data_IF_329136766428
#
_entry.id   IF_329136766428
#
_cell.length_a   1.000
_cell.length_b   1.000
_cell.length_c   1.000
_cell.angle_alpha   90.00
_cell.angle_beta   90.00
_cell.angle_gamma   90.00
#
_symmetry.space_group_name_H-M   'P 1'
#
loop_
_entity.id
_entity.type
_entity.pdbx_description
1 polymer ?
#
# COMPACT_ATOMS: atom_id res chain seq x y z
N UNK A 1 -2.15 -2.50 29.06
CA UNK A 1 -2.61 -3.74 27.98
C UNK A 1 -2.88 -3.19 26.38
N UNK A 2 -1.85 -3.34 25.51
CA UNK A 2 -2.19 -1.88 24.20
C UNK A 2 -2.96 -3.04 23.98
N UNK A 3 -4.10 -2.07 23.27
CA UNK A 3 -5.00 -2.27 22.39
C UNK A 3 -4.97 -1.66 21.12
N UNK A 4 -3.61 -1.67 20.62
CA UNK A 4 -3.03 -1.08 19.51
C UNK A 4 -2.48 -2.83 18.83
N UNK A 5 -3.23 -3.50 18.75
CA UNK A 5 -3.11 -4.67 17.50
C UNK A 5 -3.21 -4.63 16.67
N UNK A 6 -2.31 -4.86 15.46
CA UNK A 6 -3.11 -5.19 14.31
C UNK A 6 -3.89 -5.96 13.70
N UNK A 7 -5.38 -6.17 13.76
CA UNK A 7 -6.43 -6.42 13.53
C UNK A 7 -5.84 -7.59 12.41
N UNK A 8 -5.36 -8.44 12.21
CA UNK A 8 -5.24 -9.29 11.19
C UNK A 8 -5.51 -10.80 11.19
N UNK A 9 -6.15 -10.99 9.79
CA UNK A 9 -6.59 -12.43 10.28
C UNK A 9 -5.70 -13.80 10.75
N UNK A 10 -6.22 -14.74 11.37
CA UNK A 10 -5.08 -15.67 12.49
C UNK A 10 -4.11 -16.40 10.71
N UNK A 11 -4.45 -16.40 9.68
CA UNK A 11 -3.71 -16.74 8.93
C UNK A 11 -2.67 -16.06 8.19
N UNK A 12 -2.84 -14.54 8.34
CA UNK A 12 -1.87 -13.76 8.22
C UNK A 12 -0.81 -13.15 9.12
N UNK A 13 -1.73 -13.70 10.42
CA UNK A 13 -1.04 -13.13 11.23
C UNK A 13 0.53 -14.39 11.65
N UNK A 14 -0.33 -15.82 10.95
CA UNK A 14 0.93 -16.79 10.83
C UNK A 14 1.78 -16.66 9.99
N UNK A 15 1.74 -15.77 8.72
CA UNK A 15 2.48 -15.25 7.84
C UNK A 15 3.07 -13.84 8.12
N UNK A 16 3.29 -13.22 9.37
CA UNK A 16 3.81 -12.14 9.77
C UNK A 16 4.06 -12.13 10.70
N UNK A 17 4.06 -13.21 11.14
CA UNK A 17 4.63 -13.00 12.73
C UNK A 17 6.28 -12.77 12.88
N UNK A 18 6.43 -12.57 12.40
CA UNK A 18 7.96 -11.90 12.46
C UNK A 18 7.73 -10.22 12.53
N UNK A 19 6.84 -9.69 11.53
CA UNK A 19 6.71 -8.34 12.01
C UNK A 19 6.35 -8.31 13.33
N UNK A 20 5.24 -8.84 13.83
CA UNK A 20 4.72 -8.90 15.21
C UNK A 20 5.65 -8.64 16.34
N UNK A 21 6.39 -9.65 16.27
CA UNK A 21 7.60 -10.13 17.17
C UNK A 21 8.27 -9.26 17.51
N UNK A 22 8.96 -7.97 16.53
CA UNK A 22 9.77 -6.85 16.98
C UNK A 22 9.02 -5.81 17.22
N UNK A 23 7.86 -5.94 16.62
CA UNK A 23 6.99 -4.72 17.72
C UNK A 23 6.39 -4.92 19.00
N UNK A 24 6.47 -6.01 19.11
CA UNK A 24 6.28 -6.65 20.75
C UNK A 24 7.23 -6.53 21.58
N UNK A 25 8.61 -6.07 20.87
CA UNK A 25 10.12 -5.62 21.40
C UNK A 25 9.97 -4.27 22.21
N UNK A 26 10.45 -4.15 23.26
CA UNK A 26 10.43 -2.95 24.19
C UNK A 26 11.55 -2.03 23.74
N UNK A 27 12.68 -3.07 23.37
CA UNK A 27 13.62 -1.87 22.99
C UNK A 27 13.91 -1.62 21.40
N UNK A 28 12.42 -2.15 20.68
CA UNK A 28 12.67 -1.50 19.10
C UNK A 28 12.56 -0.49 18.94
N UNK A 29 13.03 0.00 18.15
CA UNK A 29 13.11 1.54 17.80
C UNK A 29 11.98 1.73 16.60
N UNK A 30 10.92 0.96 16.37
CA UNK A 30 10.02 0.66 15.10
C UNK A 30 8.71 0.56 16.20
N UNK A 31 8.00 0.91 15.65
CA UNK A 31 6.19 1.10 15.73
C UNK A 31 5.32 0.61 15.02
N UNK A 32 4.09 0.67 15.18
CA UNK A 32 2.82 0.43 14.23
C UNK A 32 1.80 1.99 14.35
N UNK A 33 2.01 2.52 13.48
CA UNK A 33 0.89 3.63 13.45
C UNK A 33 -0.27 3.20 12.54
N UNK A 34 -1.26 3.12 13.23
CA UNK A 34 -2.72 2.45 12.69
C UNK A 34 -3.02 3.76 11.91
N UNK A 35 -2.98 4.33 12.60
CA UNK A 35 -3.46 6.11 11.37
C UNK A 35 -3.11 6.08 10.00
N UNK A 36 -1.06 5.86 10.01
CA UNK A 36 -0.53 5.72 8.63
C UNK A 36 -1.31 4.35 7.85
N UNK A 37 -1.02 3.51 8.31
CA UNK A 37 -1.66 1.78 7.50
C UNK A 37 -3.07 2.37 7.18
N UNK A 38 -4.10 2.74 8.09
CA UNK A 38 -5.44 2.68 7.78
C UNK A 38 -5.60 3.94 6.62
N UNK A 39 -4.95 4.94 6.55
CA UNK A 39 -4.88 6.29 5.76
C UNK A 39 -4.32 5.32 4.71
N UNK A 40 -3.27 4.68 4.29
CA UNK A 40 -3.04 4.25 2.93
C UNK A 40 -4.26 3.06 2.25
N UNK A 41 -4.64 2.15 3.38
CA UNK A 41 -5.99 1.45 2.95
C UNK A 41 -6.98 2.33 2.55
N UNK A 42 -7.53 2.94 3.00
CA UNK A 42 -8.51 3.82 2.97
C UNK A 42 -8.57 5.09 1.58
N UNK A 43 -7.20 5.27 1.29
CA UNK A 43 -6.95 5.75 -0.29
C UNK A 43 -6.98 5.16 -1.33
N UNK A 44 -6.60 4.02 -1.18
CA UNK A 44 -6.58 2.98 -2.10
C UNK A 44 -7.95 2.15 -2.39
N UNK A 45 -8.99 2.27 -1.28
CA UNK A 45 -10.19 1.68 -1.05
C UNK A 45 -11.33 2.44 -1.79
N UNK A 46 -10.88 3.80 -1.62
CA UNK A 46 -11.62 5.14 -1.93
C UNK A 46 -11.31 5.66 -3.06
N UNK A 47 -10.14 5.62 -3.63
CA UNK A 47 -9.87 6.50 -4.16
C UNK A 47 -9.54 5.73 -5.72
N UNK A 48 -9.12 4.33 -6.09
CA UNK A 48 -8.56 3.35 -6.77
C UNK A 48 -9.90 2.51 -7.25
N UNK A 49 -9.59 2.41 -8.57
CA UNK A 49 -10.52 1.49 -9.22
C UNK A 49 -9.96 0.23 -9.94
N UNK A 50 -10.34 -0.55 -10.31
CA UNK A 50 -10.37 -1.46 -11.62
C UNK A 50 -10.24 -1.18 -12.67
N UNK A 51 -9.22 -1.35 -13.54
CA UNK A 51 -8.88 -0.74 -15.10
C UNK A 51 -8.90 -1.54 -15.73
N UNK A 52 -9.58 -2.91 -15.91
CA UNK A 52 -9.99 -3.77 -16.87
C UNK A 52 -11.00 -4.96 -16.33
N UNK A 53 -11.43 -5.40 -17.21
CA UNK A 53 -12.59 -6.54 -17.22
C UNK A 53 -13.57 -6.52 -16.10
N UNK A 54 -14.70 -7.57 -16.17
CA UNK A 54 -15.96 -7.26 -15.51
C UNK A 54 -15.74 -6.04 -14.23
N UNK A 55 -14.77 -5.85 -13.66
CA UNK A 55 -14.53 -5.45 -12.73
C UNK A 55 -14.26 -3.87 -12.58
N UNK A 56 -14.15 -3.63 -14.38
CA UNK A 56 -13.69 -2.59 -14.78
C UNK A 56 -14.77 -1.31 -13.80
N UNK A 57 -13.79 -0.10 -13.55
CA UNK A 57 -14.52 0.85 -12.72
C UNK A 57 -15.21 0.59 -11.34
N UNK A 58 -15.09 -0.22 -11.30
CA UNK A 58 -15.71 -0.55 -9.62
C UNK A 58 -14.15 -0.30 -8.67
N UNK A 59 -14.70 -0.24 -7.03
CA UNK A 59 -13.91 0.30 -6.30
C UNK A 59 -12.89 -0.85 -5.95
N UNK A 60 -11.50 -0.80 -5.92
CA UNK A 60 -10.67 -1.95 -5.68
C UNK A 60 -10.64 -2.18 -3.95
N UNK A 61 -11.49 -2.96 -3.65
CA UNK A 61 -11.73 -3.73 -2.23
C UNK A 61 -10.26 -4.02 -2.23
N UNK A 62 -9.36 -4.01 -1.46
CA UNK A 62 -8.49 -4.62 -0.65
C UNK A 62 -8.91 -6.12 -0.02
N UNK A 63 -8.23 -7.23 -0.47
CA UNK A 63 -8.02 -8.76 0.35
C UNK A 63 -7.33 -8.65 1.80
N UNK A 64 -7.90 -9.69 2.46
CA UNK A 64 -7.30 -9.58 3.76
C UNK A 64 -6.02 -9.39 3.22
N UNK A 65 -5.22 -10.36 2.81
CA UNK A 65 -3.81 -10.38 2.60
C UNK A 65 -2.99 -9.16 2.02
N UNK A 66 -3.87 -8.00 1.08
CA UNK A 66 -3.50 -6.99 0.55
C UNK A 66 -3.44 -5.77 1.74
N UNK A 67 -4.33 -5.95 2.38
CA UNK A 67 -4.38 -4.94 3.96
C UNK A 67 -3.41 -5.48 4.34
N UNK A 68 -3.32 -6.34 5.34
CA UNK A 68 -1.93 -6.25 5.85
C UNK A 68 -0.84 -6.41 5.37
N UNK A 69 -0.19 -6.68 3.62
CA UNK A 69 0.41 -5.96 3.36
C UNK A 69 0.75 -4.58 3.04
N UNK A 70 -0.03 -4.08 2.56
CA UNK A 70 0.05 -2.32 2.94
C UNK A 70 -0.13 -1.51 4.62
N UNK A 71 -0.58 -2.35 5.47
CA UNK A 71 -0.19 -2.08 6.17
C UNK A 71 0.92 -2.53 7.13
N UNK A 72 1.56 -3.15 6.78
CA UNK A 72 3.07 -3.38 7.33
C UNK A 72 3.85 -2.73 6.26
N UNK A 73 3.54 -2.10 5.23
CA UNK A 73 4.42 -0.92 4.42
C UNK A 73 4.46 0.26 4.95
N UNK A 74 3.02 0.49 5.18
CA UNK A 74 3.39 2.03 5.34
C UNK A 74 3.22 2.43 6.67
N UNK A 75 2.56 1.68 7.54
CA UNK A 75 2.17 1.66 9.03
C UNK A 75 3.20 1.15 10.43
N UNK A 76 4.36 0.36 9.66
CA UNK A 76 5.67 0.42 10.43
C UNK A 76 6.38 1.69 10.15
N UNK A 77 7.00 2.00 11.38
CA UNK A 77 7.73 3.66 11.13
C UNK A 77 8.75 3.78 12.28
N UNK A 78 9.53 4.12 12.34
CA UNK A 78 10.58 4.66 13.16
C UNK A 78 10.05 5.62 14.35
N UNK A 79 9.58 5.35 15.84
CA UNK A 79 9.55 6.04 16.87
C UNK A 79 9.84 7.54 17.39
N UNK A 80 11.05 8.15 16.34
CA UNK A 80 11.10 9.30 16.71
C UNK A 80 12.00 10.04 15.13
N UNK A 81 12.07 9.64 14.10
CA UNK A 81 11.75 10.08 12.77
C UNK A 81 10.46 9.91 12.42
N UNK A 82 9.33 9.12 12.12
CA UNK A 82 8.07 8.80 11.43
C UNK A 82 8.43 8.11 10.15
N UNK A 83 9.92 7.57 9.83
CA UNK A 83 10.03 7.29 8.59
C UNK A 83 9.82 6.05 8.77
N UNK A 84 9.44 5.40 7.20
CA UNK A 84 8.86 4.08 6.82
C UNK A 84 10.09 3.32 7.24
N UNK A 85 9.81 1.96 7.63
CA UNK A 85 10.87 0.82 8.25
C UNK A 85 11.35 0.32 6.63
N UNK A 86 10.05 0.01 5.73
CA UNK A 86 9.95 -1.05 4.48
C UNK A 86 10.27 0.16 3.20
N UNK A 87 11.30 0.04 3.21
CA UNK A 87 11.85 0.98 2.07
C UNK A 87 11.62 0.36 0.64
N UNK A 88 11.98 -1.11 0.87
CA UNK A 88 12.24 -2.03 -0.18
C UNK A 88 10.89 -3.33 0.03
N UNK A 89 9.95 -3.56 -1.26
CA UNK A 89 8.96 -4.53 -0.79
C UNK A 89 8.96 -5.44 -2.23
N UNK A 90 9.33 -6.64 -2.01
CA UNK A 90 9.36 -7.86 -3.12
C UNK A 90 7.95 -8.37 -2.95
N UNK A 91 6.98 -8.37 -3.78
CA UNK A 91 6.10 -8.83 -3.48
C UNK A 91 6.07 -10.47 -4.58
N UNK A 92 5.89 -11.57 -4.41
CA UNK A 92 6.08 -13.02 -4.92
C UNK A 92 4.46 -13.48 -4.96
N UNK A 93 3.67 -13.23 -5.40
CA UNK A 93 2.72 -13.99 -5.66
C UNK A 93 2.16 -14.68 -6.75
N UNK A 94 0.99 -15.39 -7.01
CA UNK A 94 0.62 -16.54 -8.10
C UNK A 94 -0.05 -15.57 -9.44
N UNK A 95 -0.28 -16.04 -10.36
CA UNK A 95 -1.02 -15.08 -11.29
C UNK A 95 -2.43 -14.80 -11.35
N UNK A 96 -2.99 -13.95 -11.60
CA UNK A 96 -4.51 -13.23 -11.45
C UNK A 96 -4.78 -13.02 -9.82
N UNK A 97 -3.53 -12.57 -8.92
CA UNK A 97 -4.33 -11.79 -7.61
C UNK A 97 -3.71 -10.46 -7.49
N UNK A 98 -4.06 -10.02 -8.45
CA UNK A 98 -4.40 -8.22 -8.45
C UNK A 98 -2.88 -7.64 -7.89
N UNK A 99 -1.95 -8.93 -8.58
CA UNK A 99 -0.37 -7.95 -8.45
C UNK A 99 -0.32 -6.59 -8.81
N UNK A 100 -0.59 -5.94 -10.10
CA UNK A 100 -0.29 -5.04 -10.66
C UNK A 100 -1.06 -3.78 -10.45
N UNK A 101 -2.49 -4.21 -9.81
CA UNK A 101 -3.49 -3.30 -9.37
C UNK A 101 -3.33 -3.10 -7.85
N UNK A 102 -2.54 -3.89 -7.34
CA UNK A 102 -1.98 -3.20 -5.90
C UNK A 102 -0.81 -2.77 -6.08
N UNK A 103 0.11 -2.89 -6.88
CA UNK A 103 1.26 -2.26 -6.83
C UNK A 103 1.53 -0.80 -7.63
N UNK A 104 0.05 -0.54 -8.79
CA UNK A 104 0.27 0.63 -9.16
C UNK A 104 -1.29 1.74 -8.37
N UNK A 105 -2.06 0.87 -7.43
CA UNK A 105 -2.36 1.78 -6.44
C UNK A 105 -1.58 2.22 -4.98
N UNK A 106 -1.04 1.25 -4.75
CA UNK A 106 0.32 1.73 -3.62
C UNK A 106 0.96 3.33 -4.30
N UNK A 107 1.81 2.96 -5.83
CA UNK A 107 2.53 3.78 -6.35
C UNK A 107 1.37 4.56 -6.38
N UNK A 108 0.46 5.07 -6.53
CA UNK A 108 -0.39 6.18 -6.63
C UNK A 108 -0.56 6.85 -5.01
N UNK A 109 -0.68 5.85 -4.15
CA UNK A 109 -0.88 6.12 -2.77
C UNK A 109 0.71 6.98 -2.53
N UNK A 110 1.67 6.61 -2.84
CA UNK A 110 3.16 7.01 -2.88
C UNK A 110 3.41 8.38 -3.26
N UNK A 111 2.69 8.87 -4.58
CA UNK A 111 3.00 10.08 -5.46
C UNK A 111 2.31 10.91 -4.90
N UNK A 112 0.68 10.99 -4.41
CA UNK A 112 0.13 11.76 -4.12
C UNK A 112 -0.79 12.04 -2.66
N UNK A 113 -0.16 11.26 -1.36
CA UNK A 113 -1.28 10.97 0.01
C UNK A 113 -0.04 10.76 0.85
N UNK A 114 1.33 10.24 0.49
CA UNK A 114 2.01 9.66 1.17
C UNK A 114 2.99 10.81 1.96
N UNK A 115 3.08 11.76 1.43
CA UNK A 115 3.22 13.03 2.25
C UNK A 115 4.91 13.80 1.58
N UNK A 116 5.24 12.97 0.73
CA UNK A 116 6.81 13.16 0.38
C UNK A 116 6.90 14.47 -0.50
N UNK A 117 7.47 15.28 0.13
CA UNK A 117 8.19 16.33 -0.99
C UNK A 117 8.98 15.77 -2.26
N UNK A 118 8.28 16.57 -3.47
CA UNK A 118 8.76 15.70 -4.51
C UNK A 118 8.91 14.25 -5.10
N UNK A 119 7.70 14.04 -5.21
CA UNK A 119 7.90 12.00 -5.12
C UNK A 119 8.36 12.12 -6.52
N UNK A 120 8.44 10.97 -6.71
CA UNK A 120 9.09 10.44 -7.94
C UNK A 120 8.97 8.93 -8.46
N UNK A 121 8.13 8.64 -9.79
CA UNK A 121 7.12 7.55 -9.75
C UNK A 121 7.61 6.67 -11.09
N UNK A 122 8.56 5.60 -11.23
CA UNK A 122 9.15 4.99 -12.20
C UNK A 122 8.33 3.76 -11.72
N UNK A 123 8.10 3.42 -13.05
CA UNK A 123 7.49 1.86 -13.49
C UNK A 123 8.00 1.51 -14.27
N UNK A 124 8.84 0.10 -13.94
CA UNK A 124 9.27 -1.16 -15.22
C UNK A 124 8.95 -1.79 -14.95
N UNK A 125 8.24 -2.57 -17.13
CA UNK A 125 8.15 -3.82 -17.04
C UNK A 125 8.68 -4.51 -18.41
N UNK A 126 8.78 -5.58 -18.87
CA UNK A 126 9.63 -6.29 -19.69
C UNK A 126 8.46 -6.27 -20.91
N UNK A 127 7.11 -5.86 -20.76
CA UNK A 127 6.44 -6.07 -21.51
C UNK A 127 5.84 -4.21 -22.21
N UNK A 128 5.59 -4.32 -23.36
CA UNK A 128 4.55 -3.05 -24.25
C UNK A 128 3.46 -2.86 -23.79
N UNK A 129 2.53 -3.89 -23.10
CA UNK A 129 1.31 -3.59 -22.52
C UNK A 129 1.38 -2.93 -21.95
N UNK A 130 2.69 -2.15 -20.88
CA UNK A 130 2.77 -1.85 -19.64
C UNK A 130 2.89 -0.29 -19.72
N UNK A 131 3.57 -0.03 -20.88
CA UNK A 131 3.64 1.51 -21.38
C UNK A 131 2.07 1.94 -21.36
N UNK A 132 1.15 1.31 -21.90
CA UNK A 132 -0.17 2.04 -21.80
C UNK A 132 -0.96 2.03 -20.70
N UNK A 133 -0.63 1.27 -19.77
CA UNK A 133 -0.76 1.45 -18.11
C UNK A 133 -0.10 2.80 -17.47
N UNK A 134 1.20 2.59 -18.10
CA UNK A 134 1.71 4.41 -17.04
C UNK A 134 0.62 5.48 -17.82
N UNK A 135 0.28 5.49 -19.44
CA UNK A 135 -0.52 6.62 -19.50
C UNK A 135 -1.54 6.81 -18.95
N UNK A 136 -2.76 5.15 -18.39
CA UNK A 136 -3.47 5.29 -17.79
C UNK A 136 -3.27 6.25 -16.46
N UNK A 137 -2.61 5.36 -15.49
CA UNK A 137 -2.24 6.68 -14.69
C UNK A 137 -1.74 7.86 -15.09
N UNK A 138 -1.07 7.89 -15.45
CA UNK A 138 -0.88 9.86 -16.05
C UNK A 138 -2.50 10.62 -16.30
N UNK A 139 -3.26 9.92 -16.65
CA UNK A 139 -4.50 10.64 -17.33
C UNK A 139 -5.37 10.24 -15.82
N UNK A 140 -5.23 9.79 -15.07
CA UNK A 140 -6.10 9.51 -13.62
C UNK A 140 -5.46 10.61 -12.81
N UNK A 141 -4.19 10.82 -12.68
CA UNK A 141 -3.41 11.97 -11.74
C UNK A 141 -3.88 13.32 -12.12
N UNK A 142 -4.27 13.52 -13.53
CA UNK A 142 -4.39 14.55 -14.05
C UNK A 142 -6.07 14.89 -13.44
N UNK A 143 -7.05 13.91 -13.29
CA UNK A 143 -8.31 14.38 -12.12
C UNK A 143 -8.53 14.02 -11.09
N UNK A 144 -7.36 14.12 -10.72
CA UNK A 144 -6.80 13.99 -9.03
C UNK A 144 -6.36 15.24 -8.48
N UNK A 145 -6.62 16.67 -9.21
CA UNK A 145 -6.39 17.50 -8.68
C UNK A 145 -7.62 18.46 -8.03
N UNK A 146 -8.16 18.18 -7.51
CA UNK A 146 -9.60 18.05 -7.08
C UNK A 146 -9.09 17.37 -5.09
N UNK A 147 -7.93 17.63 -4.92
CA UNK A 147 -7.44 17.03 -3.49
C UNK A 147 -6.77 17.74 -2.89
N UNK A 148 -6.20 18.99 -3.17
CA UNK A 148 -5.76 19.95 -2.89
C UNK A 148 -6.77 20.97 -2.08
N UNK A 149 -7.99 20.86 -1.55
CA UNK A 149 -9.12 21.82 -1.13
C UNK A 149 -9.51 21.38 0.08
#
# INVERSE_FOLDING_TARGET
MNENRIKVSTKIFKTYRHIVTFLEDPESEWEYDEAKANHAINFIERYCRHSKGKMGGKPFILEPWQKAKVAATFGIVHKITGERKYQRVVLIVARKNGKSTLSAAEGLYLFIADGEPGPELYSVAKFVATLNRAKSVKAKVSNCKRYKD
#
